data_IF_471046053152
#
_entry.id   IF_471046053152
#
_cell.length_a   1.000
_cell.length_b   1.000
_cell.length_c   1.000
_cell.angle_alpha   90.00
_cell.angle_beta   90.00
_cell.angle_gamma   90.00
#
_symmetry.space_group_name_H-M   'P 1'
#
loop_
_entity.id
_entity.type
_entity.pdbx_description
1 polymer ?
#
# COMPACT_ATOMS: atom_id res chain seq x y z
N UNK A 1 -0.02 -48.86 45.55
CA UNK A 1 -1.72 -49.19 45.77
C UNK A 1 -2.99 -48.35 46.13
N UNK A 2 -3.54 -47.62 46.09
CA UNK A 2 -4.94 -47.56 46.66
C UNK A 2 -5.28 -46.39 45.23
N UNK A 3 -6.78 -47.32 45.08
CA UNK A 3 -7.38 -46.76 43.82
C UNK A 3 -9.14 -45.91 44.40
N UNK A 4 -9.13 -44.28 43.90
CA UNK A 4 -10.91 -44.24 43.62
C UNK A 4 -10.27 -42.99 43.38
N UNK A 5 -10.86 -42.18 42.42
CA UNK A 5 -11.81 -41.95 41.03
C UNK A 5 -13.24 -41.24 41.99
N UNK A 6 -13.52 -40.37 40.76
CA UNK A 6 -14.67 -39.11 40.76
C UNK A 6 -15.22 -38.20 41.82
N UNK A 7 -14.75 -36.68 41.23
CA UNK A 7 -15.94 -35.86 41.34
C UNK A 7 -15.59 -35.11 40.05
N UNK A 8 -16.47 -34.60 39.57
CA UNK A 8 -16.35 -33.54 38.40
C UNK A 8 -17.51 -32.61 38.61
N UNK A 9 -16.60 -31.27 38.68
CA UNK A 9 -17.19 -29.94 38.95
C UNK A 9 -16.55 -29.16 37.91
N UNK A 10 -17.92 -28.75 37.31
CA UNK A 10 -18.23 -27.84 35.93
C UNK A 10 -18.06 -26.69 36.91
N UNK A 11 -17.09 -25.76 36.80
CA UNK A 11 -17.61 -23.82 37.02
C UNK A 11 -17.06 -23.51 35.69
N UNK A 12 -18.46 -22.96 34.69
CA UNK A 12 -18.29 -22.17 33.82
C UNK A 12 -17.51 -20.68 34.65
N UNK A 13 -16.88 -20.39 34.07
CA UNK A 13 -16.46 -18.37 34.08
C UNK A 13 -16.80 -18.13 32.96
N UNK A 14 -18.26 -17.55 33.05
CA UNK A 14 -19.22 -16.95 31.98
C UNK A 14 -18.47 -15.50 31.12
N UNK A 15 -18.10 -15.77 30.26
CA UNK A 15 -18.59 -14.56 29.11
C UNK A 15 -18.27 -13.01 29.75
N UNK A 16 -16.74 -12.53 29.48
CA UNK A 16 -17.04 -11.30 29.66
C UNK A 16 -16.61 -10.32 28.21
N UNK A 17 -18.03 -10.22 27.99
CA UNK A 17 -18.14 -9.29 26.46
C UNK A 17 -17.54 -7.77 27.12
N UNK A 18 -16.40 -8.09 26.50
CA UNK A 18 -15.59 -6.63 26.27
C UNK A 18 -15.54 -6.00 24.66
N UNK A 19 -16.73 -5.92 24.56
CA UNK A 19 -17.44 -4.78 23.50
C UNK A 19 -17.64 -3.48 23.94
N UNK A 20 -16.40 -2.41 24.25
CA UNK A 20 -16.83 -1.50 24.55
C UNK A 20 -15.81 -0.45 24.35
N UNK A 21 -15.93 -0.10 22.87
CA UNK A 21 -15.96 1.38 22.20
C UNK A 21 -14.38 2.09 23.15
N UNK A 22 -13.26 1.84 22.45
CA UNK A 22 -12.14 2.82 22.72
C UNK A 22 -11.71 2.78 21.71
N UNK A 23 -12.15 4.20 20.67
CA UNK A 23 -11.58 4.08 19.03
C UNK A 23 -10.04 4.83 19.26
N UNK A 24 -9.23 3.82 19.84
CA UNK A 24 -7.87 3.28 19.18
C UNK A 24 -7.51 3.05 18.04
N UNK A 25 -7.66 4.05 17.39
CA UNK A 25 -6.88 3.78 15.78
C UNK A 25 -5.98 2.78 15.88
N UNK A 26 -5.71 1.50 16.27
CA UNK A 26 -4.41 0.42 16.14
C UNK A 26 -3.91 1.06 14.79
N UNK A 27 -2.45 1.41 14.84
CA UNK A 27 -1.99 1.18 13.67
C UNK A 27 -1.47 0.11 13.09
N UNK A 28 -2.41 0.19 11.83
CA UNK A 28 -2.27 -1.15 10.80
C UNK A 28 -1.18 -2.24 10.96
N UNK A 29 -1.12 -3.07 11.93
CA UNK A 29 0.37 -3.76 12.75
C UNK A 29 0.69 -4.26 11.11
N UNK A 30 2.00 -4.42 11.37
CA UNK A 30 2.96 -5.23 10.45
C UNK A 30 2.96 -6.40 10.60
N UNK A 31 2.62 -7.34 9.72
CA UNK A 31 2.36 -8.50 10.17
C UNK A 31 3.86 -9.06 9.45
N UNK A 32 4.28 -10.47 9.73
CA UNK A 32 5.61 -10.96 9.29
C UNK A 32 5.23 -11.25 8.47
N UNK A 33 4.32 -11.97 7.80
CA UNK A 33 3.94 -12.13 6.06
C UNK A 33 3.87 -10.33 5.37
N UNK A 34 3.76 -9.41 5.54
CA UNK A 34 4.05 -8.37 5.14
C UNK A 34 5.23 -7.95 4.84
N UNK A 35 6.46 -8.55 5.77
CA UNK A 35 7.84 -7.99 5.87
C UNK A 35 8.41 -9.10 4.80
N UNK A 36 7.76 -10.24 4.91
CA UNK A 36 8.31 -11.43 3.93
C UNK A 36 8.33 -11.21 2.40
N UNK A 37 6.72 -10.24 2.29
CA UNK A 37 6.68 -10.06 0.55
C UNK A 37 7.27 -9.07 0.51
N UNK A 38 7.48 -7.98 1.33
CA UNK A 38 8.33 -6.50 0.90
C UNK A 38 9.65 -6.88 0.82
N UNK A 39 10.46 -8.05 1.35
CA UNK A 39 11.49 -8.33 1.04
C UNK A 39 11.83 -8.71 -0.61
N UNK A 40 10.90 -9.69 -0.78
CA UNK A 40 10.68 -9.96 -2.21
C UNK A 40 10.28 -8.67 -3.47
N UNK A 41 9.55 -7.79 -2.71
CA UNK A 41 9.24 -6.40 -3.76
C UNK A 41 10.29 -5.44 -3.74
N UNK A 42 11.08 -5.71 -2.39
CA UNK A 42 12.48 -4.57 -2.32
C UNK A 42 13.66 -5.06 -3.86
N UNK A 43 13.77 -6.64 -3.55
CA UNK A 43 14.74 -7.59 -4.72
C UNK A 43 13.72 -7.07 -5.87
N UNK A 44 12.48 -7.48 -6.86
CA UNK A 44 12.05 -7.20 -7.53
C UNK A 44 12.13 -5.78 -8.12
N UNK A 45 12.48 -4.59 -7.17
CA UNK A 45 12.40 -3.11 -7.60
C UNK A 45 13.36 -2.52 -8.11
N UNK A 46 14.66 -3.74 -7.54
CA UNK A 46 15.48 -3.22 -7.99
C UNK A 46 16.37 -3.97 -9.27
N UNK A 47 15.66 -4.55 -9.96
CA UNK A 47 15.86 -5.47 -11.10
C UNK A 47 16.39 -6.89 -10.75
N UNK A 48 16.72 -7.34 -9.06
CA UNK A 48 17.63 -8.26 -8.96
C UNK A 48 17.01 -9.89 -8.88
N UNK A 49 17.32 -11.02 -9.46
CA UNK A 49 17.40 -12.03 -9.22
C UNK A 49 17.65 -12.41 -7.88
N UNK A 50 17.69 -13.45 -7.42
CA UNK A 50 18.04 -14.17 -5.86
C UNK A 50 19.68 -14.17 -6.17
N UNK A 51 20.06 -14.96 -7.70
CA UNK A 51 21.53 -15.35 -7.50
C UNK A 51 22.12 -13.75 -7.40
N UNK A 52 21.78 -12.65 -8.26
CA UNK A 52 22.27 -11.36 -8.51
C UNK A 52 22.39 -11.20 -7.21
N UNK A 53 22.01 -11.24 -6.16
CA UNK A 53 22.04 -10.76 -4.42
C UNK A 53 22.88 -11.62 -4.05
N UNK A 54 23.17 -12.80 -4.50
CA UNK A 54 24.31 -13.69 -3.73
C UNK A 54 25.66 -13.07 -4.05
N UNK A 55 25.47 -12.86 -6.02
CA UNK A 55 26.97 -12.05 -6.35
C UNK A 55 27.32 -10.52 -5.79
N UNK A 56 26.44 -10.05 -5.56
CA UNK A 56 26.38 -8.42 -5.46
C UNK A 56 26.78 -8.08 -4.09
N UNK A 57 26.08 -9.21 -3.32
CA UNK A 57 26.52 -8.89 -1.85
C UNK A 57 27.56 -9.40 -1.60
N UNK A 58 28.33 -10.11 -2.40
CA UNK A 58 29.89 -11.03 -2.23
C UNK A 58 29.38 -12.38 -1.48
N UNK A 59 28.48 -12.66 -1.17
CA UNK A 59 28.17 -14.12 -1.01
C UNK A 59 27.31 -13.99 0.61
N UNK A 60 27.32 -12.61 0.72
CA UNK A 60 27.36 -12.30 2.38
C UNK A 60 25.17 -12.82 2.83
N UNK A 61 24.67 -12.50 1.74
CA UNK A 61 23.30 -12.92 1.58
C UNK A 61 23.50 -14.03 0.41
N UNK A 62 23.59 -15.22 0.64
CA UNK A 62 22.99 -16.56 -0.10
C UNK A 62 21.55 -16.49 -0.63
N UNK A 63 21.29 -16.86 -1.90
CA UNK A 63 20.01 -16.91 -2.51
C UNK A 63 18.98 -17.59 -2.02
N UNK A 64 19.40 -19.09 -1.87
CA UNK A 64 18.51 -19.72 -1.20
C UNK A 64 18.32 -19.43 0.44
N UNK A 65 18.83 -18.55 1.58
CA UNK A 65 18.21 -18.14 2.30
C UNK A 65 17.15 -17.08 2.57
N UNK A 66 17.82 -15.91 1.48
CA UNK A 66 16.46 -15.08 0.78
C UNK A 66 15.69 -15.65 0.22
N UNK A 67 15.66 -16.24 -0.23
CA UNK A 67 14.64 -17.00 -0.96
C UNK A 67 13.54 -17.74 -0.05
N UNK A 68 13.96 -18.39 1.27
CA UNK A 68 13.27 -19.05 2.05
C UNK A 68 13.01 -18.02 2.78
N UNK A 69 13.25 -16.78 3.25
CA UNK A 69 12.67 -15.20 4.32
C UNK A 69 11.26 -14.66 3.07
N UNK A 70 11.85 -14.73 1.79
CA UNK A 70 11.02 -14.17 0.87
C UNK A 70 9.54 -15.10 0.93
N UNK A 71 9.61 -16.37 0.92
CA UNK A 71 8.20 -17.14 0.95
C UNK A 71 7.99 -17.35 3.30
N UNK A 72 8.69 -16.94 3.85
CA UNK A 72 8.26 -16.97 5.14
C UNK A 72 8.82 -18.96 5.64
N UNK A 73 9.43 -19.53 4.77
CA UNK A 73 10.21 -20.47 5.35
C UNK A 73 11.01 -20.48 6.22
N UNK A 74 11.51 -19.34 6.79
CA UNK A 74 12.35 -19.00 7.82
C UNK A 74 11.99 -18.24 8.64
N UNK A 75 11.98 -18.38 9.85
CA UNK A 75 12.12 -16.76 10.58
C UNK A 75 13.19 -15.83 10.20
N UNK A 76 13.13 -14.71 10.05
CA UNK A 76 13.60 -13.92 10.05
C UNK A 76 14.62 -12.96 11.22
N UNK A 77 15.54 -12.77 11.72
CA UNK A 77 16.20 -12.16 12.62
C UNK A 77 16.35 -10.68 12.49
N UNK A 78 16.23 -9.84 13.37
CA UNK A 78 16.36 -8.51 13.48
C UNK A 78 17.65 -7.73 13.10
N UNK A 79 18.69 -9.25 12.98
CA UNK A 79 20.61 -8.53 12.65
C UNK A 79 20.59 -8.85 11.34
N UNK A 80 19.59 -9.85 11.13
CA UNK A 80 19.73 -10.11 9.36
C UNK A 80 18.97 -9.57 8.49
N UNK A 81 17.61 -8.82 9.13
CA UNK A 81 16.77 -8.20 8.47
C UNK A 81 17.51 -6.52 8.28
N UNK A 82 18.58 -5.88 9.35
CA UNK A 82 19.45 -4.68 8.94
C UNK A 82 20.34 -5.27 8.09
N UNK A 83 20.86 -6.39 8.08
CA UNK A 83 22.11 -6.54 7.30
C UNK A 83 21.50 -6.40 5.39
N UNK A 84 20.34 -7.05 5.31
CA UNK A 84 19.56 -6.73 4.16
C UNK A 84 19.16 -5.39 3.87
N UNK A 85 18.53 -4.96 4.61
CA UNK A 85 18.16 -3.05 4.49
C UNK A 85 19.16 -2.54 3.96
N UNK A 86 20.62 -2.81 4.77
CA UNK A 86 21.81 -2.17 4.76
C UNK A 86 22.16 -2.20 3.09
N UNK A 87 22.12 -3.04 2.32
CA UNK A 87 22.64 -4.12 1.25
C UNK A 87 21.35 -3.32 0.07
N UNK A 88 20.35 -3.13 0.56
CA UNK A 88 19.39 -2.54 -0.39
C UNK A 88 19.20 -0.94 -0.34
N UNK A 89 20.36 -0.64 0.39
CA UNK A 89 20.46 1.27 1.05
C UNK A 89 19.28 1.89 1.64
N UNK A 90 18.46 1.07 2.16
CA UNK A 90 16.96 1.21 2.68
C UNK A 90 17.25 1.52 4.32
N UNK A 91 16.31 2.02 4.97
CA UNK A 91 16.32 1.85 6.17
C UNK A 91 15.44 1.11 7.26
N UNK A 92 16.23 0.43 8.09
CA UNK A 92 15.02 -1.12 8.22
C UNK A 92 13.67 -0.98 9.07
N UNK A 93 13.24 0.64 9.25
CA UNK A 93 11.60 0.91 8.96
C UNK A 93 11.06 0.91 7.63
N UNK A 94 12.04 0.84 6.46
CA UNK A 94 10.98 0.41 5.64
C UNK A 94 10.86 -0.82 5.19
N UNK A 95 11.44 -1.42 5.96
CA UNK A 95 11.54 -3.07 5.99
C UNK A 95 10.15 -3.18 7.19
N UNK A 96 10.16 -2.75 7.97
CA UNK A 96 8.85 -3.23 9.18
C UNK A 96 7.83 -2.13 9.06
N UNK A 97 7.62 -1.69 8.18
CA UNK A 97 6.61 -0.09 8.29
C UNK A 97 5.71 -0.02 7.44
N UNK A 98 4.06 -0.52 6.95
CA UNK A 98 3.40 0.03 6.10
C UNK A 98 3.55 1.27 5.59
N UNK A 99 4.55 1.44 4.19
CA UNK A 99 4.14 2.78 4.09
C UNK A 99 3.49 3.69 4.05
N UNK A 100 3.42 4.59 4.72
CA UNK A 100 2.00 5.59 4.88
C UNK A 100 0.93 5.23 3.88
N UNK A 101 -0.37 4.45 4.21
CA UNK A 101 -1.13 4.42 2.99
C UNK A 101 -1.74 6.02 2.99
N UNK A 102 -1.64 6.74 1.69
CA UNK A 102 -2.01 8.52 1.99
C UNK A 102 -3.39 8.09 2.68
N UNK A 103 -4.27 8.72 2.94
CA UNK A 103 -5.60 8.42 3.93
C UNK A 103 -5.81 8.66 2.80
N UNK A 104 -7.80 7.49 2.95
CA UNK A 104 -8.17 8.26 2.01
C UNK A 104 -8.64 8.16 0.66
N UNK A 105 -7.80 7.75 -0.36
CA UNK A 105 -7.38 6.89 -1.19
C UNK A 105 -8.15 5.33 -1.61
N UNK A 106 -9.45 5.13 -1.93
CA UNK A 106 -9.79 3.72 -2.40
C UNK A 106 -8.88 3.25 -2.96
N UNK A 107 -8.41 2.28 -3.20
CA UNK A 107 -8.14 0.95 -4.17
C UNK A 107 -8.96 -0.04 -4.63
N UNK A 108 -8.64 -0.41 -6.07
CA UNK A 108 -8.40 0.91 -7.04
C UNK A 108 -9.24 1.65 -7.06
N UNK A 109 -8.92 3.37 -7.30
CA UNK A 109 -9.53 4.46 -7.14
C UNK A 109 -9.78 4.37 -8.98
N UNK A 110 -11.10 4.91 -9.70
CA UNK A 110 -10.98 4.76 -11.15
C UNK A 110 -11.85 6.05 -11.29
N UNK A 111 -10.86 6.93 -12.37
CA UNK A 111 -10.91 7.74 -12.73
C UNK A 111 -12.29 7.50 -14.17
N UNK A 112 -13.17 8.49 -14.03
CA UNK A 112 -13.84 8.91 -15.44
C UNK A 112 -13.43 9.81 -16.18
N UNK A 113 -13.15 9.37 -17.57
CA UNK A 113 -12.53 10.05 -18.18
C UNK A 113 -13.17 11.17 -19.21
N UNK A 114 -14.38 10.65 -19.00
CA UNK A 114 -15.38 11.48 -19.61
C UNK A 114 -15.90 13.22 -18.96
N UNK A 115 -15.97 12.78 -17.95
CA UNK A 115 -15.98 14.11 -17.01
C UNK A 115 -15.10 15.19 -17.10
N UNK A 116 -13.70 14.69 -17.95
CA UNK A 116 -12.44 15.79 -17.80
C UNK A 116 -12.49 15.70 -18.82
N UNK A 117 -13.16 15.50 -20.00
CA UNK A 117 -13.39 16.00 -21.16
C UNK A 117 -14.60 17.20 -21.53
N UNK A 118 -15.22 16.44 -20.64
CA UNK A 118 -16.54 17.94 -20.45
C UNK A 118 -16.15 18.99 -19.63
N UNK A 119 -15.62 19.20 -19.54
CA UNK A 119 -14.74 20.46 -18.59
C UNK A 119 -15.73 22.10 -19.32
N UNK A 120 -16.67 22.09 -18.94
CA UNK A 120 -17.51 23.01 -18.95
C UNK A 120 -16.87 24.87 -19.01
N UNK A 121 -17.07 25.43 -19.70
CA UNK A 121 -16.83 27.14 -19.79
C UNK A 121 -17.54 27.62 -18.67
N UNK A 122 -18.88 27.37 -18.55
CA UNK A 122 -19.73 27.87 -17.43
C UNK A 122 -18.76 27.98 -15.70
N UNK A 123 -17.89 27.19 -16.05
CA UNK A 123 -17.32 26.89 -14.30
C UNK A 123 -16.30 27.82 -14.05
N UNK A 124 -16.59 28.37 -12.28
CA UNK A 124 -15.36 29.23 -12.23
C UNK A 124 -14.19 29.45 -12.24
N UNK A 125 -13.04 30.39 -12.68
CA UNK A 125 -11.84 30.52 -13.80
C UNK A 125 -11.30 29.84 -13.13
N UNK A 126 -11.26 29.47 -11.75
CA UNK A 126 -10.16 29.38 -10.26
C UNK A 126 -10.31 27.44 -10.77
N UNK A 127 -11.67 26.86 -10.87
CA UNK A 127 -11.89 25.61 -11.01
C UNK A 127 -11.14 24.94 -12.29
N UNK A 128 -11.79 25.57 -12.95
CA UNK A 128 -11.20 25.12 -14.46
C UNK A 128 -9.83 25.39 -15.01
N UNK A 129 -9.17 26.14 -14.32
CA UNK A 129 -7.61 25.84 -13.98
C UNK A 129 -7.36 24.66 -13.39
N UNK A 130 -7.56 24.33 -12.48
CA UNK A 130 -7.35 22.83 -11.51
C UNK A 130 -7.53 22.11 -12.42
N UNK A 131 -9.13 21.54 -12.61
CA UNK A 131 -9.20 20.47 -13.62
C UNK A 131 -8.69 20.66 -15.13
N UNK A 132 -7.73 21.53 -15.49
CA UNK A 132 -7.24 21.67 -17.18
C UNK A 132 -5.69 21.13 -16.37
N UNK A 133 -5.03 21.14 -15.36
CA UNK A 133 -3.68 20.59 -14.92
C UNK A 133 -4.09 18.86 -14.92
N UNK A 134 -5.07 18.84 -14.26
CA UNK A 134 -5.79 17.57 -13.45
C UNK A 134 -5.76 16.99 -15.48
N UNK A 135 -6.61 16.94 -16.01
CA UNK A 135 -6.65 16.73 -17.29
C UNK A 135 -5.46 16.22 -18.20
N UNK A 136 -4.63 17.29 -18.12
CA UNK A 136 -3.07 17.20 -18.76
C UNK A 136 -2.32 15.91 -18.49
N UNK A 137 -2.30 16.28 -16.79
CA UNK A 137 -1.67 15.08 -15.94
C UNK A 137 -1.76 13.65 -16.05
N UNK A 138 -3.38 13.48 -16.60
CA UNK A 138 -3.74 12.07 -16.99
C UNK A 138 -3.76 11.59 -18.52
N UNK A 139 -3.67 12.62 -19.06
CA UNK A 139 -3.60 12.45 -20.92
C UNK A 139 -1.56 11.85 -20.74
N UNK A 140 -1.05 12.77 -19.84
CA UNK A 140 0.52 11.93 -19.87
C UNK A 140 0.04 10.38 -19.56
N UNK A 141 -0.61 10.42 -18.17
CA UNK A 141 -0.65 8.93 -18.41
C UNK A 141 -0.68 7.82 -19.24
N UNK A 142 -2.13 8.44 -19.97
CA UNK A 142 -2.36 7.33 -20.70
C UNK A 142 -1.32 7.41 -22.00
N UNK A 143 -0.51 8.40 -22.01
CA UNK A 143 0.34 8.61 -23.15
C UNK A 143 1.39 7.50 -23.27
N UNK A 144 1.84 7.56 -22.17
CA UNK A 144 2.65 6.72 -21.58
C UNK A 144 2.43 4.86 -21.27
N UNK A 145 1.20 4.81 -21.02
CA UNK A 145 0.78 3.97 -20.74
C UNK A 145 0.22 2.81 -22.53
N UNK A 146 -0.22 3.72 -23.51
CA UNK A 146 -0.34 3.32 -24.57
C UNK A 146 -2.17 2.97 -24.62
N UNK A 147 -2.94 3.66 -23.65
CA UNK A 147 -4.16 3.56 -23.11
C UNK A 147 -4.71 4.40 -23.76
N UNK A 148 -5.45 4.59 -24.83
CA UNK A 148 -6.12 5.82 -25.53
C UNK A 148 -7.26 5.22 -25.61
N UNK A 149 -7.91 4.42 -25.16
CA UNK A 149 -9.32 3.41 -25.70
C UNK A 149 -10.55 3.63 -24.28
N UNK A 150 -9.90 4.18 -23.61
CA UNK A 150 -11.05 3.84 -22.26
C UNK A 150 -11.91 5.11 -21.82
N UNK A 151 -12.99 4.53 -21.51
CA UNK A 151 -13.55 6.00 -20.83
C UNK A 151 -13.45 5.95 -19.59
N UNK A 152 -12.65 5.07 -18.57
CA UNK A 152 -11.89 4.86 -17.54
C UNK A 152 -10.64 4.27 -17.07
N UNK A 153 -9.85 5.32 -15.88
CA UNK A 153 -8.44 5.08 -15.90
C UNK A 153 -8.37 4.60 -14.23
N UNK A 154 -7.75 2.89 -13.95
CA UNK A 154 -7.40 2.49 -12.95
C UNK A 154 -6.39 3.09 -12.50
N UNK A 155 -6.27 4.13 -11.25
CA UNK A 155 -4.61 4.50 -10.57
C UNK A 155 -4.60 3.78 -9.35
N UNK A 156 -3.25 3.74 -9.11
CA UNK A 156 -2.65 3.70 -7.84
C UNK A 156 -2.52 4.67 -6.40
N UNK A 157 -2.69 4.93 -5.33
CA UNK A 157 -2.81 5.49 -4.05
C UNK A 157 -1.83 6.56 -4.58
N UNK A 158 0.03 6.18 -4.93
CA UNK A 158 1.22 6.79 -5.10
C UNK A 158 0.45 7.81 -6.84
N UNK A 159 -0.25 7.51 -7.61
CA UNK A 159 -0.92 8.38 -8.39
C UNK A 159 -1.42 9.71 -8.35
N UNK A 160 -2.17 9.43 -7.38
CA UNK A 160 -3.03 11.13 -6.17
C UNK A 160 -1.91 11.68 -5.73
N UNK A 161 -0.99 10.88 -5.23
CA UNK A 161 0.10 11.48 -4.58
C UNK A 161 0.88 12.56 -5.38
N UNK A 162 1.30 12.01 -6.76
CA UNK A 162 1.91 12.54 -7.83
C UNK A 162 1.19 13.44 -8.19
N UNK A 163 -0.31 13.51 -8.55
CA UNK A 163 -1.30 14.63 -8.83
C UNK A 163 -1.11 15.62 -7.54
N UNK A 164 -1.41 14.84 -6.36
CA UNK A 164 -1.48 16.41 -5.60
C UNK A 164 -0.22 17.36 -5.70
N UNK A 165 0.96 16.79 -5.59
CA UNK A 165 2.15 17.46 -5.76
C UNK A 165 2.27 18.14 -6.86
N UNK A 166 2.05 17.49 -7.69
CA UNK A 166 1.98 18.56 -9.21
C UNK A 166 0.81 19.31 -9.19
N UNK A 167 0.23 19.55 -8.69
CA UNK A 167 -1.19 20.90 -8.35
C UNK A 167 -0.66 21.64 -7.07
N UNK A 168 0.24 21.29 -6.54
CA UNK A 168 0.92 22.06 -5.01
C UNK A 168 -0.05 21.78 -4.15
N UNK A 169 -1.05 20.93 -4.06
CA UNK A 169 -2.16 20.71 -3.24
C UNK A 169 -1.62 19.61 -2.10
N UNK A 170 -2.61 19.25 -1.01
CA UNK A 170 -2.56 18.26 -0.23
C UNK A 170 -3.90 17.19 -1.02
N UNK A 171 -3.25 15.46 -0.53
CA UNK A 171 -4.03 14.70 -0.59
C UNK A 171 -5.89 15.03 -0.85
N UNK A 172 -6.17 15.14 0.50
CA UNK A 172 -7.41 15.66 0.96
C UNK A 172 -8.25 16.95 -0.05
N UNK A 173 -7.30 17.63 -0.47
CA UNK A 173 -7.85 18.58 -1.33
C UNK A 173 -8.15 18.28 -2.57
N UNK A 174 -7.38 17.24 -3.22
CA UNK A 174 -7.21 16.65 -4.73
C UNK A 174 -8.44 15.60 -4.64
N UNK A 175 -8.84 14.74 -3.71
CA UNK A 175 -9.93 14.04 -3.14
C UNK A 175 -10.83 14.66 -3.48
N UNK A 176 -11.27 15.90 -2.59
CA UNK A 176 -12.62 16.57 -2.36
C UNK A 176 -12.59 17.38 -4.05
N UNK A 177 -11.92 17.57 -4.51
CA UNK A 177 -12.18 18.09 -6.04
C UNK A 177 -12.81 17.13 -6.72
N UNK A 178 -11.92 15.98 -6.90
CA UNK A 178 -12.22 14.74 -7.46
C UNK A 178 -13.85 14.26 -7.29
N UNK A 179 -14.18 14.02 -6.43
CA UNK A 179 -14.85 14.11 -5.71
C UNK A 179 -16.53 14.98 -6.05
N UNK A 180 -16.23 16.19 -6.40
CA UNK A 180 -16.76 17.34 -6.13
C UNK A 180 -17.23 17.82 -7.80
N UNK A 181 -16.30 17.13 -8.34
CA UNK A 181 -16.85 17.37 -10.06
C UNK A 181 -16.75 15.26 -10.24
N UNK A 182 -17.53 14.63 -9.60
CA UNK A 182 -17.77 13.00 -9.93
C UNK A 182 -16.44 12.38 -10.60
N UNK A 183 -15.42 12.91 -10.80
CA UNK A 183 -14.12 12.64 -11.77
C UNK A 183 -14.15 10.96 -11.16
N UNK A 184 -14.31 10.88 -9.71
CA UNK A 184 -13.70 9.37 -9.11
C UNK A 184 -14.89 8.91 -9.15
N UNK A 185 -15.10 7.39 -9.98
CA UNK A 185 -16.11 6.46 -9.57
C UNK A 185 -15.78 5.86 -8.28
N UNK A 186 -17.16 5.92 -7.42
CA UNK A 186 -17.11 4.92 -6.26
C UNK A 186 -17.41 3.13 -7.12
N UNK A 187 -16.51 2.52 -6.27
CA UNK A 187 -16.58 1.13 -6.38
C UNK A 187 -17.69 0.61 -5.56
N UNK A 188 -18.63 0.38 -6.15
CA UNK A 188 -19.70 0.20 -4.95
C UNK A 188 -19.06 -1.64 -3.83
#
# INVERSE_FOLDING_TARGET
MHRGLYHQGTDSVDNLDLASNNGINLPTMTTIDSVYLRLRAIRISKGLSLADVEIESKGQIRAVVLGSYERGDRSLSVKRAIAIANFYGLPLSYLLEKPPQAPGIPEPAVIDLRRLSAIEEDQPASDRYRLTILATFIAQILTRRNDWNGEVLSLRSDDFTAMAMAMGINLQELMSILNANKILLSVK
#
